data_IF_984796603603
#
_entry.id   IF_984796603603
#
_cell.length_a   1.000
_cell.length_b   1.000
_cell.length_c   1.000
_cell.angle_alpha   90.00
_cell.angle_beta   90.00
_cell.angle_gamma   90.00
#
_symmetry.space_group_name_H-M   'P 1'
#
loop_
_entity.id
_entity.type
_entity.pdbx_description
1 polymer ?
#
# COMPACT_ATOMS: atom_id res chain seq x y z
N UNK A 1 0.95 6.19 2.67
CA UNK A 1 -0.35 5.30 2.45
C UNK A 1 -1.40 6.79 1.58
N UNK A 2 -1.78 6.36 0.65
CA UNK A 2 -2.93 7.34 -0.59
C UNK A 2 -4.26 7.44 0.46
N UNK A 3 -4.36 7.88 1.36
CA UNK A 3 -5.64 7.98 2.27
C UNK A 3 -6.09 9.14 1.99
N UNK A 4 -6.99 9.66 1.31
CA UNK A 4 -7.73 10.59 0.80
C UNK A 4 -7.91 11.54 2.60
N UNK A 5 -7.62 12.71 2.66
CA UNK A 5 -7.27 13.89 3.76
C UNK A 5 -6.11 13.58 4.81
N UNK A 6 -5.67 12.58 4.48
CA UNK A 6 -4.17 12.09 5.57
C UNK A 6 -2.77 12.12 5.01
N UNK A 7 -3.13 12.11 3.35
CA UNK A 7 -1.72 12.06 2.54
C UNK A 7 -0.94 13.22 2.54
N UNK A 8 0.41 12.68 2.95
CA UNK A 8 1.85 13.97 2.42
C UNK A 8 2.16 14.24 1.29
N UNK A 9 1.25 13.41 0.31
CA UNK A 9 1.52 13.65 -1.20
C UNK A 9 1.18 15.09 -1.19
N UNK A 10 1.82 15.81 -1.60
CA UNK A 10 1.32 17.27 -2.19
C UNK A 10 2.32 17.91 -3.28
N UNK A 11 1.81 19.02 -3.91
CA UNK A 11 2.86 19.45 -5.23
C UNK A 11 4.37 19.92 -4.03
N UNK A 12 3.97 20.55 -3.56
CA UNK A 12 5.48 20.91 -3.08
C UNK A 12 6.27 19.97 -2.44
N UNK A 13 5.83 19.07 -1.99
CA UNK A 13 6.29 17.86 -1.92
C UNK A 13 6.96 17.08 -2.86
N UNK A 14 6.35 17.07 -4.02
CA UNK A 14 6.84 16.18 -5.26
C UNK A 14 7.90 17.49 -5.97
N UNK A 15 8.02 18.91 -5.73
CA UNK A 15 8.71 19.42 -6.21
C UNK A 15 10.35 19.38 -5.22
N UNK A 16 9.90 19.34 -3.83
CA UNK A 16 11.41 18.72 -3.10
C UNK A 16 11.63 17.29 -3.31
N UNK A 17 11.06 16.76 -4.06
CA UNK A 17 10.93 15.34 -4.18
C UNK A 17 12.23 15.57 -5.54
N UNK A 18 12.24 16.56 -6.40
CA UNK A 18 13.00 16.39 -7.61
C UNK A 18 15.02 17.19 -7.49
N UNK A 19 14.48 17.55 -5.79
CA UNK A 19 15.41 18.49 -5.44
C UNK A 19 16.72 17.64 -4.57
N UNK A 20 15.89 16.92 -3.50
CA UNK A 20 16.19 16.14 -2.74
C UNK A 20 16.85 14.88 -2.83
N UNK A 21 15.89 14.24 -3.88
CA UNK A 21 15.73 12.48 -4.26
C UNK A 21 15.77 12.33 -6.08
N UNK A 22 16.83 11.51 -6.13
CA UNK A 22 16.64 11.01 -7.56
C UNK A 22 16.00 9.70 -7.67
N UNK A 23 14.56 10.47 -7.85
CA UNK A 23 13.28 9.68 -8.53
C UNK A 23 12.71 10.33 -9.88
N UNK A 24 13.06 10.03 -11.13
CA UNK A 24 12.62 10.54 -12.30
C UNK A 24 11.53 10.36 -12.40
N UNK A 25 10.84 9.03 -12.16
CA UNK A 25 9.34 8.92 -12.44
C UNK A 25 8.38 9.08 -11.62
N UNK A 26 8.68 9.65 -10.47
CA UNK A 26 7.35 10.66 -9.41
C UNK A 26 7.95 11.95 -9.62
N UNK A 27 8.86 12.71 -10.37
CA UNK A 27 8.62 13.71 -11.05
C UNK A 27 7.47 14.63 -11.39
N UNK A 28 6.71 15.77 -10.88
CA UNK A 28 5.75 16.60 -11.72
C UNK A 28 6.29 16.93 -12.77
N UNK A 29 5.22 17.00 -13.91
CA UNK A 29 5.48 17.16 -15.27
C UNK A 29 4.94 18.66 -15.16
N UNK A 30 5.68 19.93 -15.15
CA UNK A 30 5.51 21.20 -14.69
C UNK A 30 4.53 21.83 -16.41
N UNK A 31 4.88 20.70 -17.31
CA UNK A 31 4.16 21.33 -18.76
C UNK A 31 2.71 20.62 -18.78
N UNK A 32 2.71 19.96 -18.52
CA UNK A 32 1.40 19.05 -18.43
C UNK A 32 0.37 19.46 -17.09
N UNK A 33 0.28 20.16 -16.52
CA UNK A 33 -1.18 20.93 -15.74
C UNK A 33 -0.69 20.36 -14.19
N UNK A 34 1.02 20.08 -14.00
CA UNK A 34 1.27 20.13 -12.68
C UNK A 34 0.58 18.24 -12.15
N UNK A 35 0.46 17.32 -13.10
CA UNK A 35 0.01 15.83 -12.60
C UNK A 35 0.96 15.46 -11.42
N UNK A 36 0.57 14.82 -10.73
CA UNK A 36 1.34 13.79 -9.88
C UNK A 36 1.36 12.59 -10.17
N UNK A 37 2.20 11.98 -10.83
CA UNK A 37 2.39 10.39 -11.33
C UNK A 37 2.16 9.55 -9.79
N UNK A 38 1.53 8.51 -10.04
CA UNK A 38 1.44 7.65 -9.11
C UNK A 38 2.72 6.69 -8.78
N UNK A 39 3.15 6.15 -7.99
CA UNK A 39 4.49 5.68 -7.52
C UNK A 39 4.20 4.13 -8.31
N UNK A 40 5.30 3.29 -8.71
CA UNK A 40 5.08 2.20 -9.40
C UNK A 40 4.83 0.98 -8.24
N UNK A 41 4.71 1.64 -7.17
CA UNK A 41 3.86 0.56 -6.23
C UNK A 41 2.90 0.32 -5.66
N UNK A 42 2.14 1.78 -6.50
CA UNK A 42 0.58 2.18 -6.07
C UNK A 42 0.37 1.00 -6.95
N UNK A 43 -0.91 0.44 -6.01
CA UNK A 43 -1.88 -0.52 -6.25
C UNK A 43 -2.88 0.07 -6.59
N UNK A 44 -3.76 -0.87 -8.31
CA UNK A 44 -5.02 -1.02 -8.60
C UNK A 44 -5.94 -1.00 -7.62
N UNK A 45 -7.89 -0.82 -7.83
CA UNK A 45 -8.30 -1.08 -7.06
C UNK A 45 -8.77 -2.61 -6.98
N UNK A 46 -8.27 -3.00 -8.66
CA UNK A 46 -8.70 -4.78 -8.62
C UNK A 46 -7.45 -5.33 -7.91
N UNK A 47 -6.53 -4.95 -7.88
CA UNK A 47 -5.31 -5.41 -6.58
C UNK A 47 -5.11 -5.59 -5.18
N UNK A 48 -5.62 -3.95 -4.76
CA UNK A 48 -6.48 -3.93 -3.43
C UNK A 48 -7.31 -4.94 -2.87
N UNK A 49 -8.40 -5.00 -3.83
CA UNK A 49 -9.39 -6.18 -3.69
C UNK A 49 -9.30 -7.49 -3.53
N UNK A 50 -8.27 -7.94 -4.19
CA UNK A 50 -7.73 -9.06 -4.01
C UNK A 50 -6.38 -9.53 -3.05
N UNK A 51 -5.84 -8.44 -2.20
CA UNK A 51 -5.47 -8.75 -1.40
C UNK A 51 -6.19 -8.89 0.08
N UNK A 52 -7.18 -7.73 -0.51
CA UNK A 52 -7.80 -7.91 0.91
C UNK A 52 -8.73 -9.17 0.90
N UNK A 53 -9.29 -9.74 -0.05
CA UNK A 53 -10.03 -11.05 -0.55
C UNK A 53 -8.99 -11.91 0.33
N UNK A 54 -7.84 -12.57 0.08
CA UNK A 54 -6.67 -12.87 0.38
C UNK A 54 -6.58 -12.87 1.60
N UNK A 55 -6.77 -11.58 1.97
CA UNK A 55 -6.25 -11.21 3.86
C UNK A 55 -7.67 -11.95 4.63
N UNK A 56 -8.79 -11.91 3.85
CA UNK A 56 -10.06 -12.60 4.83
C UNK A 56 -9.98 -13.74 4.48
N UNK A 57 -9.46 -14.78 4.09
CA UNK A 57 -9.35 -16.13 3.98
C UNK A 57 -7.96 -16.76 4.79
N UNK A 58 -7.36 -15.95 5.40
CA UNK A 58 -6.01 -16.22 5.69
C UNK A 58 -6.83 -16.96 7.10
N UNK A 59 -6.42 -18.20 7.59
CA UNK A 59 -6.61 -18.61 8.98
C UNK A 59 -4.97 -19.62 9.59
N UNK A 60 -4.92 -18.98 10.42
CA UNK A 60 -3.79 -19.18 11.51
C UNK A 60 -4.36 -20.05 12.58
N UNK A 61 -3.24 -21.09 13.01
CA UNK A 61 -3.43 -21.78 14.34
C UNK A 61 -2.93 -20.78 15.39
N UNK A 62 -3.99 -21.86 16.57
CA UNK A 62 -3.75 -20.70 17.82
C UNK A 62 -2.55 -20.20 18.69
N UNK A 63 -3.17 -18.90 18.53
CA UNK A 63 -1.53 -18.27 19.12
C UNK A 63 -0.41 -17.70 17.89
N UNK A 64 -0.95 -17.91 17.11
CA UNK A 64 -0.09 -17.17 15.97
C UNK A 64 -0.31 -15.90 15.60
N UNK A 65 -1.49 -15.73 14.99
CA UNK A 65 -1.97 -13.83 15.18
C UNK A 65 -3.31 -14.42 15.25
N UNK A 66 -3.73 -13.12 15.37
CA UNK A 66 -5.36 -12.69 15.82
C UNK A 66 -6.22 -13.33 13.76
N UNK A 67 -7.65 -13.58 14.48
CA UNK A 67 -8.41 -13.54 12.92
C UNK A 67 -8.22 -12.07 12.24
N UNK A 68 -7.45 -11.90 10.90
CA UNK A 68 -7.23 -10.59 10.34
C UNK A 68 -8.24 -10.52 9.55
N UNK A 69 -9.53 -11.46 9.35
CA UNK A 69 -10.39 -11.07 8.40
C UNK A 69 -11.67 -10.15 8.95
N UNK A 70 -11.48 -9.81 10.24
CA UNK A 70 -12.27 -8.99 11.06
C UNK A 70 -11.56 -7.54 11.11
N UNK A 71 -10.44 -7.24 10.68
CA UNK A 71 -10.08 -6.23 10.52
C UNK A 71 -9.42 -5.78 9.01
N UNK A 72 -10.52 -6.71 7.95
CA UNK A 72 -10.45 -5.93 6.71
C UNK A 72 -12.14 -5.35 6.18
N UNK A 73 -12.12 -4.02 5.86
CA UNK A 73 -13.07 -3.33 5.13
C UNK A 73 -12.86 -3.67 3.69
N UNK A 74 -13.79 -4.81 3.47
CA UNK A 74 -14.17 -4.77 1.94
C UNK A 74 -14.67 -3.54 1.16
N UNK A 75 -15.69 -2.59 1.78
CA UNK A 75 -15.98 -1.49 1.09
C UNK A 75 -14.83 -0.36 0.39
N UNK A 76 -13.76 -0.41 1.89
CA UNK A 76 -12.85 0.82 1.60
C UNK A 76 -11.55 -0.07 1.04
N UNK A 77 -11.27 -0.97 1.14
CA UNK A 77 -10.25 -1.85 0.58
C UNK A 77 -9.13 -1.55 1.51
N UNK A 78 -9.28 -1.54 2.88
CA UNK A 78 -8.19 -0.74 4.05
C UNK A 78 -8.17 -1.95 4.77
N UNK A 79 -7.18 -2.31 5.73
CA UNK A 79 -6.91 -3.18 7.17
C UNK A 79 -6.87 -1.99 8.26
N UNK A 80 -7.56 -2.20 9.21
CA UNK A 80 -7.75 -1.55 10.41
C UNK A 80 -7.83 -2.46 11.58
N UNK A 81 -7.71 -1.81 12.74
CA UNK A 81 -7.42 -2.39 14.36
C UNK A 81 -7.13 -3.44 14.45
N UNK A 82 -6.02 -3.80 13.66
CA UNK A 82 -5.31 -4.54 13.48
C UNK A 82 -4.17 -4.56 15.31
N UNK A 83 -3.94 -5.50 15.84
CA UNK A 83 -3.22 -5.64 16.79
C UNK A 83 -1.57 -5.61 16.20
N UNK A 84 -1.07 -4.44 17.37
CA UNK A 84 0.71 -4.41 16.77
C UNK A 84 1.60 -5.85 16.47
N UNK A 85 0.79 -6.89 17.53
CA UNK A 85 1.22 -8.36 16.96
C UNK A 85 1.03 -8.92 15.91
N UNK A 86 -0.07 -8.37 15.20
CA UNK A 86 -0.59 -9.09 13.82
C UNK A 86 -0.05 -8.26 12.67
N UNK A 87 0.03 -6.91 13.09
CA UNK A 87 0.53 -6.17 12.07
C UNK A 87 2.36 -6.35 11.98
N UNK A 88 2.95 -7.00 13.12
CA UNK A 88 4.35 -7.37 13.24
C UNK A 88 4.54 -8.76 11.82
N UNK A 89 3.45 -10.03 11.94
CA UNK A 89 3.12 -11.02 11.42
C UNK A 89 3.09 -10.68 10.33
N UNK A 90 2.32 -9.53 9.63
CA UNK A 90 2.01 -9.34 8.33
C UNK A 90 2.64 -8.69 7.44
N UNK A 91 3.74 -8.04 8.57
CA UNK A 91 5.12 -7.35 7.73
C UNK A 91 5.81 -8.16 7.69
N UNK A 92 6.28 -8.85 8.45
CA UNK A 92 7.49 -9.80 8.39
C UNK A 92 7.46 -11.33 7.01
N UNK A 93 5.98 -11.79 7.08
CA UNK A 93 5.32 -12.91 7.27
C UNK A 93 4.71 -13.10 5.93
N UNK A 94 4.26 -12.27 5.79
CA UNK A 94 2.76 -11.87 4.53
C UNK A 94 3.44 -10.78 3.62
N UNK A 95 4.14 -9.69 3.95
CA UNK A 95 4.00 -9.02 2.47
C UNK A 95 4.45 -9.53 1.64
N UNK A 96 5.35 -10.47 1.71
CA UNK A 96 6.05 -10.77 -0.09
C UNK A 96 5.15 -11.70 -0.35
N UNK A 97 4.43 -12.22 0.16
CA UNK A 97 3.55 -13.16 -0.14
C UNK A 97 2.15 -12.72 -0.82
N UNK A 98 1.91 -11.76 0.09
CA UNK A 98 0.57 -10.83 -0.50
C UNK A 98 0.56 -10.35 -2.00
N UNK A 99 1.97 -9.48 -1.91
CA UNK A 99 2.51 -8.93 -2.74
C UNK A 99 3.52 -9.13 -4.18
N UNK A 100 3.88 -10.61 -4.01
CA UNK A 100 4.64 -10.92 -5.01
C UNK A 100 3.88 -10.96 -6.13
N UNK A 101 2.70 -11.32 -6.32
CA UNK A 101 2.14 -11.19 -7.75
C UNK A 101 1.53 -9.89 -8.59
N UNK A 102 1.91 -8.61 -7.66
CA UNK A 102 0.96 -7.59 -7.71
C UNK A 102 1.60 -6.30 -8.08
N UNK A 103 3.32 -6.42 -7.20
CA UNK A 103 4.21 -5.52 -7.77
C UNK A 103 5.25 -5.61 -8.91
N UNK A 104 5.41 -4.48 -9.35
CA UNK A 104 6.36 -4.79 -10.65
C UNK A 104 7.40 -5.64 -9.95
N UNK A 105 8.37 -6.57 -11.16
CA UNK A 105 10.10 -6.89 -10.62
C UNK A 105 10.37 -6.21 -10.27
N UNK A 106 11.28 -6.41 -9.64
CA UNK A 106 12.87 -5.27 -9.32
C UNK A 106 13.82 -5.55 -10.39
N UNK A 107 13.90 -4.29 -10.68
CA UNK A 107 14.57 -3.70 -11.93
C UNK A 107 16.40 -3.91 -11.39
#
# INVERSE_FOLDING_TARGET
MDIKEKTKDNLNARKDLKIICNRPKLKVDERRLNVMLKAVYTLTKKQKRRICEWISYLKFSNGYASNLAGCVDMKELRMHGTKSHDCLVFMQKFIPIAFHKVLPEPV
#
